data_IF_956727894716
#
_entry.id   IF_956727894716
#
_cell.length_a   1.000
_cell.length_b   1.000
_cell.length_c   1.000
_cell.angle_alpha   90.00
_cell.angle_beta   90.00
_cell.angle_gamma   90.00
#
_symmetry.space_group_name_H-M   'P 1'
#
loop_
_entity.id
_entity.type
_entity.pdbx_description
1 polymer ?
#
# COMPACT_ATOMS: atom_id res chain seq x y z
N UNK A 1 -15.48 -1.39 -17.96
CA UNK A 1 -15.99 0.00 -18.27
C UNK A 1 -15.71 1.18 -17.14
N UNK A 2 -16.46 0.75 -15.77
CA UNK A 2 -16.25 1.85 -14.64
C UNK A 2 -14.97 2.12 -14.25
N UNK A 3 -13.89 0.35 -14.19
CA UNK A 3 -12.84 0.65 -13.58
C UNK A 3 -11.69 1.49 -14.62
N UNK A 4 -12.10 0.99 -16.21
CA UNK A 4 -11.18 1.79 -16.75
C UNK A 4 -11.08 3.11 -16.89
N UNK A 5 -12.35 3.67 -16.37
CA UNK A 5 -12.51 5.12 -16.32
C UNK A 5 -11.87 5.49 -15.18
N UNK A 6 -12.38 4.85 -13.98
CA UNK A 6 -11.60 4.96 -12.52
C UNK A 6 -9.79 5.67 -13.17
N UNK A 7 -9.42 4.65 -13.69
CA UNK A 7 -8.03 4.38 -13.95
C UNK A 7 -7.66 5.46 -14.98
N UNK A 8 -8.18 5.77 -15.73
CA UNK A 8 -7.61 7.07 -16.69
C UNK A 8 -7.77 8.36 -15.90
N UNK A 9 -9.19 8.16 -14.73
CA UNK A 9 -9.43 9.60 -14.25
C UNK A 9 -8.15 9.64 -12.99
N UNK A 10 -7.58 8.72 -12.40
CA UNK A 10 -6.52 8.78 -11.64
C UNK A 10 -5.22 8.86 -12.21
N UNK A 11 -4.80 8.31 -13.30
CA UNK A 11 -3.36 8.69 -14.09
C UNK A 11 -3.86 9.99 -14.45
N UNK A 12 -4.93 10.41 -15.34
CA UNK A 12 -4.48 11.91 -15.54
C UNK A 12 -4.79 12.83 -14.70
N UNK A 13 -5.51 12.79 -13.59
CA UNK A 13 -5.52 13.85 -13.11
C UNK A 13 -5.10 13.98 -11.77
N UNK A 14 -4.02 12.51 -11.00
CA UNK A 14 -3.80 12.62 -10.04
C UNK A 14 -2.11 12.18 -9.96
N UNK A 15 -1.89 11.14 -10.86
CA UNK A 15 -0.55 10.06 -11.20
C UNK A 15 0.31 10.74 -12.22
N UNK A 16 -0.16 12.22 -13.18
CA UNK A 16 0.66 12.59 -13.64
C UNK A 16 1.12 14.06 -13.77
N UNK A 17 0.28 14.93 -12.56
CA UNK A 17 0.43 15.73 -11.94
C UNK A 17 1.75 15.41 -11.01
N UNK A 18 1.33 14.71 -10.04
CA UNK A 18 2.17 14.26 -9.10
C UNK A 18 3.13 13.79 -9.87
N UNK A 19 3.46 13.14 -10.54
CA UNK A 19 5.16 12.29 -10.82
C UNK A 19 5.67 13.88 -11.52
N UNK A 20 5.20 14.95 -12.07
CA UNK A 20 5.74 15.77 -12.72
C UNK A 20 6.68 16.75 -11.57
N UNK A 21 5.22 17.21 -10.50
CA UNK A 21 6.03 17.75 -9.01
C UNK A 21 7.07 16.65 -8.58
N UNK A 22 7.38 15.73 -8.43
CA UNK A 22 8.46 14.93 -7.86
C UNK A 22 9.53 14.55 -8.56
N UNK A 23 8.93 14.66 -10.24
CA UNK A 23 10.45 14.90 -11.15
C UNK A 23 11.00 16.30 -11.10
N UNK A 24 10.30 17.49 -10.52
CA UNK A 24 11.04 18.56 -10.65
C UNK A 24 11.54 19.36 -8.99
N UNK A 25 11.36 17.96 -8.11
CA UNK A 25 11.50 18.03 -6.59
C UNK A 25 13.08 17.07 -6.70
N UNK A 26 13.88 16.47 -8.24
CA UNK A 26 14.67 15.48 -8.69
C UNK A 26 14.26 14.29 -7.69
N UNK A 27 13.23 13.52 -6.83
CA UNK A 27 13.39 11.96 -6.62
C UNK A 27 13.48 11.51 -7.17
N UNK A 28 14.18 10.44 -6.86
CA UNK A 28 14.27 9.07 -7.88
C UNK A 28 12.95 8.29 -7.59
N UNK A 29 12.43 7.63 -8.14
CA UNK A 29 11.17 6.32 -8.34
C UNK A 29 11.48 5.58 -6.71
N UNK A 30 12.79 4.87 -6.72
CA UNK A 30 13.15 4.12 -5.46
C UNK A 30 12.93 4.52 -4.22
N UNK A 31 13.36 5.86 -3.89
CA UNK A 31 13.32 6.88 -2.78
C UNK A 31 11.85 7.19 -2.81
N UNK A 32 10.93 7.75 -3.81
CA UNK A 32 9.51 7.64 -3.02
C UNK A 32 8.73 6.24 -2.66
N UNK A 33 9.20 4.72 -2.88
CA UNK A 33 8.84 3.76 -2.57
C UNK A 33 9.31 3.74 -1.25
N UNK A 34 11.01 4.22 -0.58
CA UNK A 34 11.21 4.14 0.66
C UNK A 34 10.52 5.27 1.58
N UNK A 35 10.25 6.20 1.20
CA UNK A 35 9.22 7.06 2.11
C UNK A 35 8.11 6.67 2.08
N UNK A 36 7.41 5.79 0.74
CA UNK A 36 5.78 5.17 1.45
C UNK A 36 6.25 4.39 2.36
N UNK A 37 7.10 3.76 2.44
CA UNK A 37 7.44 2.18 3.68
C UNK A 37 7.95 3.08 4.61
N UNK A 38 8.50 3.97 4.71
CA UNK A 38 9.35 4.74 6.26
C UNK A 38 7.25 4.99 6.96
N UNK A 39 6.84 5.76 5.66
CA UNK A 39 5.41 6.17 6.27
C UNK A 39 4.92 5.30 7.37
N UNK A 40 4.71 4.00 6.15
CA UNK A 40 3.60 3.16 6.32
C UNK A 40 4.19 2.77 8.00
N UNK A 41 5.50 2.43 8.48
CA UNK A 41 5.99 2.31 9.56
C UNK A 41 5.47 2.47 10.43
N UNK A 42 5.50 4.11 10.49
CA UNK A 42 5.03 5.24 10.97
C UNK A 42 3.25 5.40 11.64
N UNK A 43 3.04 4.38 10.42
CA UNK A 43 1.19 4.46 10.48
C UNK A 43 1.27 3.29 11.63
N UNK A 44 1.94 2.16 11.34
CA UNK A 44 2.07 0.43 12.24
C UNK A 44 2.25 1.14 13.85
N UNK A 45 3.20 2.02 13.56
CA UNK A 45 3.27 2.17 15.28
C UNK A 45 1.97 3.37 15.57
N UNK A 46 1.26 4.25 15.18
CA UNK A 46 0.50 5.22 15.11
C UNK A 46 -0.97 4.41 15.59
N UNK A 47 -1.17 2.86 14.93
CA UNK A 47 -2.28 1.98 15.09
C UNK A 47 -1.83 1.75 16.23
N UNK A 48 -0.86 1.32 16.95
CA UNK A 48 0.04 0.34 17.87
C UNK A 48 -0.71 1.24 19.34
N UNK A 49 -0.57 2.72 18.98
CA UNK A 49 -0.40 3.24 20.12
C UNK A 49 -2.38 3.89 20.24
N UNK A 50 -2.79 3.79 19.62
CA UNK A 50 -4.88 4.05 18.76
C UNK A 50 -4.45 5.75 18.70
N UNK A 51 -3.90 6.15 17.41
CA UNK A 51 -3.83 7.14 17.21
C UNK A 51 -4.52 7.58 15.43
N UNK A 52 -5.52 6.42 15.31
CA UNK A 52 -6.05 5.93 14.36
C UNK A 52 -6.87 7.08 13.36
N UNK A 53 -6.90 8.06 13.48
CA UNK A 53 -7.27 9.07 12.78
C UNK A 53 -6.15 9.57 11.38
N UNK A 54 -4.87 9.54 12.41
CA UNK A 54 -4.11 10.00 11.86
C UNK A 54 -3.06 9.01 11.05
N UNK A 55 -3.24 7.57 11.56
CA UNK A 55 -2.80 6.70 10.78
C UNK A 55 -3.33 6.70 9.78
N UNK A 56 -4.91 6.42 9.76
CA UNK A 56 -5.64 6.25 8.85
C UNK A 56 -5.26 7.62 7.21
N UNK A 57 -5.10 8.62 7.90
CA UNK A 57 -4.61 9.84 6.44
C UNK A 57 -3.11 9.56 6.45
N UNK A 58 -2.55 9.00 7.27
CA UNK A 58 -1.22 8.34 6.64
C UNK A 58 -0.94 7.76 5.84
N UNK A 59 -1.81 6.54 6.13
CA UNK A 59 -1.98 5.11 5.05
C UNK A 59 -2.42 5.82 3.83
N UNK A 60 -3.00 6.43 3.57
CA UNK A 60 -3.74 7.35 2.28
C UNK A 60 -2.70 7.99 1.33
N UNK A 61 -2.18 8.60 1.89
CA UNK A 61 -0.59 9.21 1.78
C UNK A 61 0.33 8.43 0.94
N UNK A 62 0.79 7.14 1.99
CA UNK A 62 1.94 6.14 1.96
C UNK A 62 1.23 5.44 0.47
N UNK A 63 -0.03 4.95 -0.05
CA UNK A 63 -0.58 4.93 -0.85
C UNK A 63 -0.75 5.41 -1.99
N UNK A 64 -0.73 6.99 -1.87
CA UNK A 64 -0.73 7.59 -3.21
C UNK A 64 0.64 7.67 -3.49
N UNK A 65 1.69 7.83 -2.53
CA UNK A 65 3.25 7.66 -2.64
C UNK A 65 3.32 6.02 -3.76
N UNK A 66 2.78 5.24 -3.76
CA UNK A 66 3.02 4.19 -4.09
C UNK A 66 2.34 4.41 -5.97
N UNK A 67 1.52 4.60 -5.83
CA UNK A 67 1.06 4.93 -7.18
C UNK A 67 1.85 5.81 -8.13
N UNK A 68 3.07 7.39 -7.08
CA UNK A 68 3.39 7.75 -7.80
C UNK A 68 4.70 7.75 -8.33
N UNK A 69 5.53 6.92 -7.62
CA UNK A 69 6.88 6.07 -7.84
C UNK A 69 6.68 5.30 -9.26
N UNK A 70 5.36 3.94 -9.21
CA UNK A 70 4.75 3.99 -10.87
C UNK A 70 5.05 5.01 -11.85
N UNK A 71 4.06 5.82 -11.94
CA UNK A 71 4.40 7.22 -12.89
C UNK A 71 5.18 7.78 -12.90
N UNK A 72 6.25 8.26 -11.98
CA UNK A 72 7.50 8.80 -12.22
C UNK A 72 8.65 7.63 -12.72
N UNK A 73 8.55 6.98 -12.62
CA UNK A 73 9.22 5.47 -13.34
C UNK A 73 9.02 5.99 -14.62
N UNK A 74 7.31 5.91 -14.89
CA UNK A 74 7.21 5.49 -16.33
C UNK A 74 7.67 7.10 -17.48
N UNK A 75 7.28 8.19 -16.20
CA UNK A 75 7.80 9.60 -16.81
C UNK A 75 9.05 9.87 -17.23
N UNK A 76 9.88 9.60 -16.29
CA UNK A 76 11.72 9.84 -16.37
C UNK A 76 12.30 8.47 -17.48
N UNK A 77 11.57 7.55 -17.97
CA UNK A 77 11.97 6.16 -18.41
C UNK A 77 12.82 5.41 -17.63
N UNK A 78 13.00 5.76 -15.88
CA UNK A 78 13.81 4.70 -15.00
C UNK A 78 13.45 3.64 -14.86
N UNK A 79 12.54 3.22 -15.58
CA UNK A 79 11.51 1.83 -15.02
C UNK A 79 12.95 0.44 -15.35
N UNK A 80 13.20 0.14 -14.09
CA UNK A 80 14.04 -1.33 -14.05
C UNK A 80 13.26 -2.42 -13.37
N UNK A 81 14.14 -3.65 -13.49
CA UNK A 81 13.69 -4.58 -13.15
C UNK A 81 13.73 -4.95 -11.36
N UNK A 82 15.10 -3.93 -11.05
CA UNK A 82 15.19 -4.34 -9.59
C UNK A 82 14.56 -3.12 -8.86
N UNK A 83 13.82 -2.07 -9.68
CA UNK A 83 12.88 -1.41 -8.96
C UNK A 83 11.54 -1.90 -9.05
N UNK A 84 11.02 -2.57 -9.93
CA UNK A 84 9.68 -3.58 -9.81
C UNK A 84 9.79 -4.26 -8.94
N UNK A 85 10.94 -5.02 -8.17
CA UNK A 85 11.24 -6.11 -7.20
C UNK A 85 11.52 -5.26 -6.14
N UNK A 86 11.93 -4.23 -5.85
CA UNK A 86 11.95 -2.72 -4.27
C UNK A 86 10.65 -2.71 -4.21
N UNK A 87 9.73 -1.99 -5.08
CA UNK A 87 8.67 -1.67 -5.23
C UNK A 87 7.56 -2.61 -4.59
N UNK A 88 7.75 -4.01 -5.32
CA UNK A 88 6.80 -5.38 -4.70
C UNK A 88 7.41 -5.76 -3.46
N UNK A 89 8.60 -5.32 -2.95
CA UNK A 89 8.96 -5.99 -1.57
C UNK A 89 8.61 -5.01 -0.60
N UNK A 90 8.52 -3.17 -1.01
CA UNK A 90 8.17 -2.20 -0.13
C UNK A 90 6.65 -2.58 0.15
N UNK A 91 6.13 -2.74 -0.78
CA UNK A 91 4.47 -3.02 -0.74
C UNK A 91 4.00 -3.93 0.61
N UNK A 92 4.66 -4.99 0.85
CA UNK A 92 5.06 -5.96 1.23
C UNK A 92 5.18 -5.85 3.16
N UNK A 93 6.21 -5.07 3.17
CA UNK A 93 7.52 -4.56 4.19
C UNK A 93 5.88 -3.63 4.54
N UNK A 94 5.42 -2.32 3.95
CA UNK A 94 4.30 -1.71 4.41
C UNK A 94 3.55 -1.85 5.17
N UNK A 95 2.50 -2.87 4.46
CA UNK A 95 1.45 -3.96 4.57
C UNK A 95 1.40 -4.54 6.00
N UNK A 96 3.00 -5.52 5.81
CA UNK A 96 2.99 -5.52 6.92
C UNK A 96 3.41 -5.13 8.32
N UNK A 97 3.79 -4.36 8.32
CA UNK A 97 4.12 -3.42 9.40
C UNK A 97 2.66 -2.54 9.84
N UNK A 98 1.96 -2.11 9.20
CA UNK A 98 0.25 -1.64 9.39
C UNK A 98 -0.04 -2.66 10.37
N UNK A 99 -0.33 -3.68 9.67
CA UNK A 99 -1.01 -4.79 10.56
C UNK A 99 -0.37 -5.37 11.77
N UNK A 100 1.17 -5.68 11.78
CA UNK A 100 1.70 -5.57 13.14
C UNK A 100 1.29 -4.78 13.89
N UNK A 101 1.23 -3.31 13.77
CA UNK A 101 0.75 -2.68 14.64
C UNK A 101 -0.46 -2.59 14.94
N UNK A 102 -1.48 -2.84 14.20
CA UNK A 102 -2.40 -4.06 15.26
C UNK A 102 -2.41 -5.05 15.84
N UNK A 103 -1.81 -5.80 15.50
CA UNK A 103 -1.49 -6.49 16.23
C UNK A 103 -0.85 -6.66 17.41
N UNK A 104 -0.24 -5.73 17.75
CA UNK A 104 0.75 -5.06 19.18
C UNK A 104 -0.58 -4.84 19.91
N UNK A 105 -1.74 -4.14 19.36
CA UNK A 105 -2.61 -3.35 19.82
C UNK A 105 -3.41 -4.26 20.74
N UNK A 106 -3.89 -5.39 19.72
CA UNK A 106 -4.98 -6.37 20.35
C UNK A 106 -3.89 -7.24 21.32
N UNK A 107 -2.54 -7.47 20.83
CA UNK A 107 -2.29 -8.37 22.49
C UNK A 107 -2.26 -7.80 22.90
N UNK A 108 -1.91 -6.28 23.57
CA UNK A 108 -1.79 -5.66 24.47
C UNK A 108 -3.20 -5.76 25.67
N UNK A 109 -4.32 -5.47 24.32
CA UNK A 109 -5.95 -5.41 24.71
C UNK A 109 -6.00 -6.88 25.45
N UNK A 110 -5.81 -8.28 25.49
CA UNK A 110 -5.99 -9.47 25.46
C UNK A 110 -6.99 -9.92 24.82
N UNK A 111 -6.83 -9.04 23.30
CA UNK A 111 -7.90 -9.39 22.27
C UNK A 111 -7.54 -10.72 21.08
N UNK A 112 -7.32 -11.90 21.95
CA UNK A 112 -7.16 -13.12 21.66
C UNK A 112 -8.12 -13.70 19.84
N UNK A 113 -9.15 -12.73 19.72
CA UNK A 113 -9.56 -12.89 18.21
C UNK A 113 -9.21 -11.59 17.46
N UNK A 114 -9.06 -11.02 18.21
CA UNK A 114 -8.41 -9.60 17.29
C UNK A 114 -6.99 -9.91 16.83
N UNK A 115 -6.20 -10.31 17.49
CA UNK A 115 -5.07 -10.58 17.23
C UNK A 115 -5.01 -11.80 16.36
N UNK A 116 -5.70 -12.93 16.34
CA UNK A 116 -5.86 -13.68 15.37
C UNK A 116 -6.35 -13.46 14.10
N UNK A 117 -7.34 -12.26 13.77
CA UNK A 117 -8.48 -12.16 12.79
C UNK A 117 -6.67 -11.15 12.14
N UNK A 118 -6.35 -10.46 12.61
CA UNK A 118 -5.06 -9.82 12.09
C UNK A 118 -4.01 -10.41 11.53
N UNK A 119 -3.78 -11.41 12.05
CA UNK A 119 -2.58 -12.30 11.80
C UNK A 119 -2.80 -13.42 10.35
N UNK A 120 -4.41 -13.59 10.56
CA UNK A 120 -5.21 -14.73 9.57
C UNK A 120 -4.83 -13.57 7.99
N UNK A 121 -5.34 -11.80 8.17
CA UNK A 121 -5.56 -11.13 7.22
C UNK A 121 -4.01 -11.05 6.70
N UNK A 122 -3.29 -10.90 7.06
CA UNK A 122 -1.72 -10.92 6.93
C UNK A 122 -1.05 -11.87 6.27
N UNK A 123 -1.42 -13.08 6.80
CA UNK A 123 -1.07 -14.51 5.70
C UNK A 123 -2.02 -14.27 4.00
N UNK A 124 -3.44 -13.79 4.45
CA UNK A 124 -4.28 -14.09 3.23
C UNK A 124 -3.56 -12.71 2.28
N UNK A 125 -3.26 -11.40 2.89
CA UNK A 125 -2.87 -10.21 2.18
C UNK A 125 -1.16 -10.97 1.16
N UNK A 126 -0.35 -11.58 1.98
CA UNK A 126 0.68 -12.24 1.60
C UNK A 126 -0.09 -13.40 0.48
N UNK A 127 -0.57 -14.38 0.89
CA UNK A 127 -0.59 -15.48 0.07
C UNK A 127 -1.74 -14.88 -1.47
N UNK A 128 -2.09 -13.24 -1.56
CA UNK A 128 -3.01 -13.06 -2.53
C UNK A 128 -1.89 -12.46 -3.50
N UNK A 129 -1.34 -11.68 -2.87
CA UNK A 129 0.26 -11.14 -3.67
C UNK A 129 1.37 -12.20 -3.84
N UNK A 130 1.83 -13.52 -3.21
CA UNK A 130 2.01 -14.48 -4.06
C UNK A 130 1.72 -15.42 -4.82
N UNK A 131 0.18 -15.56 -5.02
CA UNK A 131 -0.22 -16.54 -6.57
C UNK A 131 -0.12 -15.48 -7.36
N UNK A 132 -0.44 -14.34 -7.46
CA UNK A 132 -0.62 -13.34 -8.38
C UNK A 132 0.79 -13.41 -9.20
N UNK A 133 2.12 -13.18 -8.03
CA UNK A 133 2.88 -12.97 -8.72
C UNK A 133 3.47 -14.52 -9.57
N UNK A 134 3.34 -15.18 -8.67
CA UNK A 134 3.47 -16.81 -9.32
C UNK A 134 2.62 -17.20 -10.70
N UNK A 135 1.47 -16.60 -10.75
CA UNK A 135 0.60 -16.41 -12.05
C UNK A 135 1.15 -16.25 -12.90
N UNK A 136 1.86 -14.48 -12.73
CA UNK A 136 2.38 -14.07 -13.77
C UNK A 136 3.65 -14.32 -14.18
N UNK A 137 4.53 -14.80 -13.43
CA UNK A 137 5.61 -15.66 -13.71
C UNK A 137 5.04 -17.10 -14.70
N UNK A 138 4.11 -17.44 -14.57
CA UNK A 138 3.85 -18.48 -15.72
C UNK A 138 3.38 -18.11 -16.60
N UNK A 139 3.21 -16.94 -16.70
CA UNK A 139 2.36 -16.69 -18.25
C UNK A 139 0.92 -16.37 -18.28
N UNK A 140 0.04 -16.69 -16.65
CA UNK A 140 -1.12 -16.52 -16.45
C UNK A 140 -1.44 -14.96 -16.19
N UNK A 141 -1.72 -14.23 -17.20
CA UNK A 141 -2.46 -13.09 -16.65
C UNK A 141 -3.75 -13.05 -15.81
N UNK A 142 -3.53 -12.98 -14.34
CA UNK A 142 -4.47 -12.68 -13.71
C UNK A 142 -5.02 -11.06 -13.50
N UNK A 143 -5.77 -10.85 -14.18
CA UNK A 143 -6.69 -9.41 -14.39
C UNK A 143 -8.15 -9.58 -12.94
N UNK A 144 -8.14 -10.97 -12.70
CA UNK A 144 -9.40 -11.33 -11.93
C UNK A 144 -8.97 -11.79 -10.20
N UNK A 145 -9.39 -10.76 -9.98
CA UNK A 145 -8.82 -10.45 -8.13
C UNK A 145 -9.75 -9.08 -7.37
N UNK A 146 -10.67 -9.56 -6.48
CA UNK A 146 -11.31 -8.86 -5.27
C UNK A 146 -10.32 -8.39 -4.22
N UNK A 147 -10.19 -7.26 -3.67
CA UNK A 147 -9.38 -6.77 -3.37
C UNK A 147 -8.12 -6.79 -3.21
N UNK A 148 -7.44 -6.13 -4.30
CA UNK A 148 -6.78 -5.69 -5.14
C UNK A 148 -5.58 -4.68 -4.20
N UNK A 149 -4.34 -4.49 -3.53
CA UNK A 149 -3.23 -3.85 -2.60
C UNK A 149 -4.38 -2.34 -2.58
N UNK A 150 -4.76 -1.48 -3.70
CA UNK A 150 -5.39 -0.21 -3.60
C UNK A 150 -6.41 -0.26 -2.66
N UNK A 151 -7.16 -1.24 -3.21
CA UNK A 151 -8.81 -1.46 -2.48
C UNK A 151 -8.70 -1.95 -0.26
N UNK A 152 -7.62 -2.49 -0.56
CA UNK A 152 -7.25 -2.97 0.77
C UNK A 152 -6.54 -1.63 1.72
N UNK A 153 -5.62 -0.90 0.65
CA UNK A 153 -5.28 0.28 2.05
C UNK A 153 -6.48 1.47 1.86
N UNK A 154 -7.17 1.48 0.92
CA UNK A 154 -8.68 2.33 1.65
C UNK A 154 -9.76 1.51 2.38
N UNK A 155 -9.61 0.36 2.24
CA UNK A 155 -10.50 -0.30 3.40
C UNK A 155 -10.23 -0.30 4.83
N UNK A 156 -8.78 -0.20 4.98
CA UNK A 156 -7.88 -0.37 6.00
C UNK A 156 -8.11 1.36 6.86
N UNK A 157 -7.68 1.91 5.51
CA UNK A 157 -7.66 3.83 6.40
C UNK A 157 -8.95 4.04 6.64
N UNK A 158 -10.74 3.53 6.13
CA UNK A 158 -11.44 3.49 6.38
C UNK A 158 -11.54 3.30 7.92
N UNK A 159 -11.24 2.17 8.14
CA UNK A 159 -11.38 1.09 9.53
C UNK A 159 -10.98 2.39 10.17
N UNK A 160 -9.66 2.98 10.05
CA UNK A 160 -8.74 3.48 11.29
C UNK A 160 -10.24 5.00 11.29
N UNK A 161 -11.08 5.40 10.21
CA UNK A 161 -11.11 6.72 10.64
C UNK A 161 -12.26 6.17 11.19
N UNK A 162 -12.50 5.56 11.31
CA UNK A 162 -14.25 5.08 11.56
C UNK A 162 -14.31 4.25 13.11
N UNK A 163 -13.10 3.66 13.79
CA UNK A 163 -13.12 2.80 14.96
C UNK A 163 -13.11 4.20 16.23
N UNK A 164 -13.28 5.77 15.69
CA UNK A 164 -13.36 6.93 16.80
C UNK A 164 -14.37 7.50 17.10
N UNK A 165 -15.66 6.37 16.66
CA UNK A 165 -17.22 7.13 16.84
C UNK A 165 -17.46 5.71 18.18
#
# INVERSE_FOLDING_TARGET
MVRDQIHTILTEYFQTPGARLLRTLKLTPSLVSLLGLAISLGVGYLASIEVFLVAGILLLVAGAMDMLDGALARLTGTATKFGAVLDSASDRFAEAAVLLGLLLLYLRDDSDSGATLVFLVLVASFMVSYLRSRGEGLGIRSNVGLMQRPERVVVLAAGFMVDKV
#
